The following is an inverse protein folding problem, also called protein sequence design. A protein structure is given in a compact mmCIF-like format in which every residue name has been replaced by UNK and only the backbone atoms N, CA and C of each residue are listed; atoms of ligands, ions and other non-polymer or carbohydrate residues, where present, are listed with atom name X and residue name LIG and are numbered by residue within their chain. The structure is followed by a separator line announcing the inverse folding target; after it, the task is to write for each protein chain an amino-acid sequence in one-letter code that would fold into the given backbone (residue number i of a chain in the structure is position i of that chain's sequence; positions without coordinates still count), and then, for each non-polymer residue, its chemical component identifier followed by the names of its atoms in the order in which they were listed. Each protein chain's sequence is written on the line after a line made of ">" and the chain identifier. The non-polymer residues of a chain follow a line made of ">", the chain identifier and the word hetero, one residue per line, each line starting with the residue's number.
data_IF_445302441241
#
_entry.id   IF_445302441241
#
_cell.length_a   1.000
_cell.length_b   1.000
_cell.length_c   1.000
_cell.angle_alpha   90.00
_cell.angle_beta   90.00
_cell.angle_gamma   90.00
#
_symmetry.space_group_name_H-M   'P 1'
#
loop_
_entity.id
_entity.type
_entity.pdbx_description
1 polymer ?
#
# COMPACT_ATOMS: atom_id res chain seq x y z
N UNK A 1 36.05 -19.43 -12.97
CA UNK A 1 36.33 -18.10 -12.27
C UNK A 1 35.86 -17.14 -13.73
N UNK A 2 34.97 -15.97 -12.74
CA UNK A 2 33.99 -16.10 -11.93
C UNK A 2 32.85 -15.26 -12.05
N UNK A 3 32.15 -15.65 -11.21
CA UNK A 3 31.00 -14.70 -10.68
C UNK A 3 30.89 -15.28 -9.34
N UNK A 4 31.38 -15.64 -8.15
CA UNK A 4 31.76 -14.70 -7.34
C UNK A 4 30.49 -14.63 -6.44
N UNK A 5 30.86 -15.18 -4.87
CA UNK A 5 30.41 -14.53 -4.35
C UNK A 5 28.94 -14.02 -3.83
N UNK A 6 27.96 -15.09 -3.71
CA UNK A 6 27.00 -14.72 -2.38
C UNK A 6 27.32 -15.47 -0.91
N UNK A 7 28.32 -15.12 -0.52
CA UNK A 7 29.02 -15.49 0.90
C UNK A 7 28.88 -13.99 1.49
N UNK A 8 28.03 -13.99 2.43
CA UNK A 8 27.42 -12.68 3.51
C UNK A 8 26.58 -13.12 4.18
N UNK A 9 26.52 -13.54 6.01
CA UNK A 9 25.64 -13.76 6.65
C UNK A 9 24.62 -12.82 7.00
N UNK A 10 24.50 -12.11 5.85
CA UNK A 10 23.43 -10.73 5.76
C UNK A 10 22.06 -10.26 4.77
N UNK A 11 22.20 -10.98 4.32
CA UNK A 11 20.53 -11.39 2.81
C UNK A 11 19.53 -12.00 3.37
N UNK A 12 19.05 -12.15 4.53
CA UNK A 12 18.02 -12.13 5.77
C UNK A 12 17.16 -11.55 5.95
N UNK A 13 16.87 -10.33 5.89
CA UNK A 13 16.32 -9.03 5.80
C UNK A 13 15.84 -8.23 4.54
N UNK A 14 15.13 -8.80 3.68
CA UNK A 14 13.80 -8.74 4.10
C UNK A 14 13.19 -10.11 3.21
N UNK A 15 12.55 -11.54 3.51
CA UNK A 15 11.43 -12.00 3.34
C UNK A 15 10.21 -10.60 4.21
N UNK A 16 9.97 -10.14 3.71
CA UNK A 16 8.87 -9.68 4.47
C UNK A 16 7.66 -11.14 4.05
N UNK A 17 8.06 -11.85 5.00
CA UNK A 17 6.49 -13.08 5.15
C UNK A 17 5.14 -12.09 4.72
N UNK A 18 4.97 -11.82 3.97
CA UNK A 18 3.40 -11.11 3.71
C UNK A 18 2.49 -12.36 3.35
N UNK A 19 2.55 -13.17 4.99
CA UNK A 19 1.17 -13.57 4.94
C UNK A 19 0.28 -12.17 4.94
N UNK A 20 -0.49 -11.57 4.23
CA UNK A 20 -1.39 -11.12 4.14
C UNK A 20 -2.12 -11.46 5.20
N UNK A 21 -2.55 -10.66 6.40
CA UNK A 21 -3.34 -10.60 7.36
C UNK A 21 -4.37 -10.70 6.32
N UNK A 22 -5.69 -11.55 6.45
CA UNK A 22 -6.47 -11.53 4.94
C UNK A 22 -7.31 -10.33 5.32
N UNK A 23 -6.72 -9.28 4.42
CA UNK A 23 -7.16 -7.62 4.57
C UNK A 23 -8.00 -7.62 3.57
N UNK A 24 -9.43 -7.39 3.01
CA UNK A 24 -10.20 -7.20 1.97
C UNK A 24 -9.71 -6.04 1.40
N UNK A 25 -9.22 -6.41 0.27
CA UNK A 25 -8.49 -4.91 -0.42
C UNK A 25 -9.64 -3.52 -0.76
N UNK A 26 -10.95 -4.43 -0.68
CA UNK A 26 -11.97 -4.20 -1.06
C UNK A 26 -12.90 -2.59 0.11
N UNK A 27 -11.96 -3.33 1.42
CA UNK A 27 -12.42 -2.45 2.25
C UNK A 27 -11.39 -2.00 3.47
N UNK A 28 -10.29 -1.38 3.26
CA UNK A 28 -9.34 -0.79 4.18
C UNK A 28 -9.59 -0.03 4.99
N UNK A 29 -9.12 0.36 5.78
CA UNK A 29 -9.28 1.14 6.91
C UNK A 29 -8.21 2.80 5.89
N UNK A 30 -8.65 3.55 6.31
CA UNK A 30 -7.42 4.90 6.03
C UNK A 30 -5.97 4.86 6.12
N UNK A 31 -5.82 4.16 7.31
CA UNK A 31 -4.30 3.77 8.00
C UNK A 31 -4.04 2.26 6.68
N UNK A 32 -4.41 1.35 7.01
CA UNK A 32 -4.07 -0.04 6.06
C UNK A 32 -3.90 0.51 4.71
N UNK A 33 -4.56 1.40 4.06
CA UNK A 33 -4.72 2.19 2.93
C UNK A 33 -2.96 2.91 2.58
N UNK A 34 -3.08 3.38 3.50
CA UNK A 34 -2.04 4.21 3.33
C UNK A 34 -0.45 3.49 3.45
N UNK A 35 -0.44 2.51 4.60
CA UNK A 35 0.69 1.65 4.69
C UNK A 35 0.53 0.59 3.20
N UNK A 36 -0.25 0.22 2.67
CA UNK A 36 -0.54 -0.64 1.14
C UNK A 36 0.18 0.59 0.39
N UNK A 37 -0.53 1.51 0.19
CA UNK A 37 -0.22 2.56 -0.87
C UNK A 37 1.32 3.06 -0.79
N UNK A 38 1.49 3.35 0.59
CA UNK A 38 3.33 3.42 0.63
C UNK A 38 4.20 2.09 0.46
N UNK A 39 4.08 0.65 0.83
CA UNK A 39 4.39 -0.40 0.58
C UNK A 39 4.95 -0.55 -0.93
N UNK A 40 3.78 -0.26 -1.85
CA UNK A 40 3.20 -1.03 -3.24
C UNK A 40 3.70 0.06 -4.24
N UNK A 41 4.02 1.35 -3.82
CA UNK A 41 4.36 2.68 -4.86
C UNK A 41 5.51 2.86 -4.48
N UNK A 42 6.56 2.56 -3.21
CA UNK A 42 7.62 3.40 -3.07
C UNK A 42 7.49 4.22 -2.41
N UNK A 43 6.89 5.40 -2.17
CA UNK A 43 6.38 6.64 -2.03
C UNK A 43 5.48 6.83 -0.40
N UNK A 44 6.32 7.55 0.09
CA UNK A 44 5.31 7.76 1.47
C UNK A 44 3.85 8.38 1.29
N UNK A 45 3.18 7.53 1.75
CA UNK A 45 1.79 8.22 1.50
C UNK A 45 1.16 7.93 2.97
N UNK A 46 0.49 9.20 3.63
CA UNK A 46 0.10 9.15 4.86
C UNK A 46 -1.73 9.38 4.83
N UNK A 47 -1.81 9.12 5.88
CA UNK A 47 -3.86 9.33 6.28
C UNK A 47 -3.68 10.83 5.81
N UNK A 48 -3.37 11.67 6.03
CA UNK A 48 -3.81 13.10 5.76
C UNK A 48 -3.60 13.06 4.09
N UNK A 49 -2.96 12.55 3.48
CA UNK A 49 -2.97 12.93 1.77
C UNK A 49 -4.44 12.18 1.63
N UNK A 50 -4.76 10.43 2.28
CA UNK A 50 -5.78 10.00 1.65
C UNK A 50 -7.08 10.97 2.07
N UNK A 51 -6.97 11.36 3.30
CA UNK A 51 -8.17 12.54 3.66
C UNK A 51 -8.22 13.82 3.09
N UNK A 52 -7.16 14.23 2.45
CA UNK A 52 -7.21 15.55 0.98
C UNK A 52 -7.67 14.97 -0.07
N UNK A 53 -7.20 13.44 -0.35
CA UNK A 53 -7.97 12.78 -1.75
C UNK A 53 -9.54 12.94 -1.91
N UNK A 54 -9.92 12.01 -0.42
CA UNK A 54 -11.26 12.00 0.14
C UNK A 54 -12.05 13.29 -0.04
N UNK A 55 -11.42 14.37 0.14
CA UNK A 55 -12.05 15.56 0.58
C UNK A 55 -11.79 16.14 -1.03
N UNK A 56 -11.12 16.01 -1.73
CA UNK A 56 -11.28 16.07 -3.28
C UNK A 56 -12.06 15.20 -4.04
N UNK A 57 -12.75 14.32 -3.32
CA UNK A 57 -14.17 13.64 -3.97
C UNK A 57 -13.58 11.91 -4.64
N UNK A 58 -12.49 11.32 -3.58
CA UNK A 58 -12.28 10.34 -3.96
C UNK A 58 -13.28 9.30 -3.50
N UNK A 59 -13.66 8.37 -3.97
CA UNK A 59 -14.34 7.57 -3.47
C UNK A 59 -14.46 6.40 -2.15
N UNK A 60 -15.30 7.06 -1.46
CA UNK A 60 -15.56 6.15 0.16
C UNK A 60 -16.30 5.55 0.01
N UNK A 61 -16.27 3.70 0.92
CA UNK A 61 -17.16 3.08 1.61
C UNK A 61 -17.81 3.64 2.43
N UNK A 62 -19.40 3.57 2.75
CA UNK A 62 -20.49 4.08 3.73
C UNK A 62 -20.19 3.49 5.12
N UNK A 63 -19.18 2.30 5.03
CA UNK A 63 -18.44 1.78 6.02
C UNK A 63 -17.16 2.85 7.00
N UNK A 64 -17.03 4.04 5.53
CA UNK A 64 -15.47 4.63 6.46
C UNK A 64 -14.25 4.28 5.88
N UNK A 65 -14.22 2.99 5.28
CA UNK A 65 -13.50 2.48 5.05
C UNK A 65 -12.81 2.60 3.07
N UNK A 66 -12.09 2.23 2.80
CA UNK A 66 -11.63 2.70 1.57
C UNK A 66 -12.16 1.78 0.09
N UNK A 67 -12.54 1.56 -0.64
CA UNK A 67 -12.36 0.51 -2.03
C UNK A 67 -10.92 0.70 -2.86
N UNK A 68 -9.49 -0.10 -2.40
CA UNK A 68 -8.49 0.13 -3.50
C UNK A 68 -8.56 0.13 -4.76
N UNK A 69 -9.35 -0.74 -5.33
CA UNK A 69 -9.34 -0.77 -6.69
C UNK A 69 -10.85 0.78 -7.54
N UNK A 70 -11.63 1.40 -6.56
CA UNK A 70 -12.09 2.40 -7.00
C UNK A 70 -11.04 3.86 -6.42
N UNK A 71 -10.75 3.26 -5.33
CA UNK A 71 -9.29 4.21 -5.53
C UNK A 71 -8.35 5.08 -6.23
N UNK A 72 -8.11 3.49 -7.03
CA UNK A 72 -6.84 3.55 -7.66
C UNK A 72 -7.21 3.74 -8.79
N UNK A 73 -8.53 3.34 -9.06
CA UNK A 73 -9.49 4.31 -10.53
C UNK A 73 -9.54 5.72 -10.91
N UNK A 74 -9.72 6.20 -9.40
CA UNK A 74 -9.60 7.72 -9.43
C UNK A 74 -8.30 8.25 -9.50
N UNK A 75 -7.20 7.79 -8.79
CA UNK A 75 -5.63 8.38 -8.91
C UNK A 75 -5.38 8.21 -10.19
N UNK A 76 -5.97 7.38 -11.41
CA UNK A 76 -5.67 7.47 -12.59
C UNK A 76 -6.39 8.13 -13.92
N UNK A 77 -7.79 8.22 -13.04
CA UNK A 77 -8.51 9.61 -13.43
C UNK A 77 -8.37 11.40 -13.84
N UNK A 78 -7.39 11.42 -12.67
CA UNK A 78 -6.67 12.92 -12.40
C UNK A 78 -5.23 12.87 -12.58
#
# INVERSE_FOLDING_TARGET
>A
MPNSACLGPLAEACRVSDEPTRMNPMALTTVDAARLLSAAGGQRVTVEMLEADIAAGAPTNPDGTINLVHYAAWLVKE
#
